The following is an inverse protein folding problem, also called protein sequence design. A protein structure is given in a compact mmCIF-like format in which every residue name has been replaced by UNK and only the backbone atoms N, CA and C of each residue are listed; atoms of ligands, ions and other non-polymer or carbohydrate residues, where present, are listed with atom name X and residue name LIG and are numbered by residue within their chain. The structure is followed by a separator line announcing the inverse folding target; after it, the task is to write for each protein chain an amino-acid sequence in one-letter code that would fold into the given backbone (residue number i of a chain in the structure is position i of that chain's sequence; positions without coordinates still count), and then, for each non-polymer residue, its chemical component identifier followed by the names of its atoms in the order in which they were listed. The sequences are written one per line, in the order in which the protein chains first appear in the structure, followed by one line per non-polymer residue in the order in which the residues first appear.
data_IF_926043870511
#
_entry.id   IF_926043870511
#
_cell.length_a   1.000
_cell.length_b   1.000
_cell.length_c   1.000
_cell.angle_alpha   90.00
_cell.angle_beta   90.00
_cell.angle_gamma   90.00
#
_symmetry.space_group_name_H-M   'P 1'
#
loop_
_entity.id
_entity.type
_entity.pdbx_description
1 polymer ?
#
# COMPACT_ATOMS: atom_id res chain seq x y z
N UNK A 1 -14.08 -1.57 9.25
CA UNK A 1 -14.54 -2.84 9.67
C UNK A 1 -15.00 -3.26 11.20
N UNK A 2 -15.64 -3.90 11.57
CA UNK A 2 -15.89 -4.28 13.12
C UNK A 2 -15.28 -5.73 13.67
N UNK A 3 -14.24 -5.56 14.17
CA UNK A 3 -13.35 -6.68 14.87
C UNK A 3 -14.35 -7.22 16.43
N UNK A 4 -14.22 -8.05 17.35
CA UNK A 4 -14.48 -8.92 18.27
C UNK A 4 -13.87 -10.23 18.28
N UNK A 5 -13.51 -10.16 19.72
CA UNK A 5 -12.68 -11.57 20.38
C UNK A 5 -13.16 -12.05 21.12
N UNK A 6 -12.91 -13.28 21.14
CA UNK A 6 -13.76 -14.32 22.00
C UNK A 6 -12.56 -15.26 22.68
N UNK A 7 -12.70 -16.07 23.80
CA UNK A 7 -11.66 -16.79 24.53
C UNK A 7 -12.20 -18.39 23.81
N UNK A 8 -13.49 -18.52 23.46
CA UNK A 8 -14.18 -19.93 23.33
C UNK A 8 -15.35 -20.19 22.40
N UNK A 9 -15.49 -20.78 21.79
CA UNK A 9 -15.97 -21.09 20.61
C UNK A 9 -17.50 -21.28 21.28
N UNK A 10 -17.74 -21.42 22.14
CA UNK A 10 -19.42 -21.53 22.85
C UNK A 10 -19.78 -20.56 23.07
N UNK A 11 -18.90 -19.64 23.15
CA UNK A 11 -19.49 -18.02 23.73
C UNK A 11 -20.15 -17.34 22.57
N UNK A 12 -19.47 -17.60 21.42
CA UNK A 12 -20.11 -17.43 19.82
C UNK A 12 -21.04 -16.80 19.27
N UNK A 13 -21.54 -15.77 19.30
CA UNK A 13 -22.95 -15.09 19.09
C UNK A 13 -23.11 -15.95 17.27
N UNK A 14 -24.20 -16.07 16.99
CA UNK A 14 -24.44 -16.54 15.36
C UNK A 14 -24.16 -15.54 14.42
N UNK A 15 -23.73 -16.39 13.45
CA UNK A 15 -23.41 -15.81 12.37
C UNK A 15 -23.22 -16.04 11.10
N UNK A 16 -22.92 -15.87 9.72
CA UNK A 16 -23.37 -16.13 8.77
C UNK A 16 -22.47 -17.33 7.92
N UNK A 17 -21.38 -17.67 8.63
CA UNK A 17 -20.33 -18.42 8.59
C UNK A 17 -19.44 -18.87 10.02
N UNK A 18 -19.24 -19.83 10.01
CA UNK A 18 -18.03 -20.21 10.79
C UNK A 18 -16.87 -21.04 9.63
N UNK A 19 -15.67 -20.32 10.00
CA UNK A 19 -14.42 -21.12 9.62
C UNK A 19 -13.20 -21.73 10.29
N UNK A 20 -13.40 -22.76 10.12
CA UNK A 20 -11.94 -23.68 11.06
C UNK A 20 -11.01 -23.82 10.16
N UNK A 21 -9.62 -23.32 10.46
CA UNK A 21 -8.33 -23.00 9.77
C UNK A 21 -8.03 -25.22 9.98
N UNK A 22 -7.09 -25.28 8.94
CA UNK A 22 -6.21 -26.74 8.77
C UNK A 22 -5.68 -26.60 8.05
N UNK A 23 -4.38 -27.59 8.66
CA UNK A 23 -2.99 -27.75 7.67
C UNK A 23 -3.32 -28.86 7.00
N UNK A 24 -2.44 -28.73 6.18
CA UNK A 24 -2.20 -30.28 5.19
C UNK A 24 -2.45 -31.75 5.48
N UNK A 25 -2.72 -32.02 5.34
CA UNK A 25 -3.21 -33.89 5.52
C UNK A 25 -4.20 -33.54 6.40
N UNK A 26 -5.62 -33.20 5.83
CA UNK A 26 -6.01 -31.95 6.64
C UNK A 26 -6.73 -32.68 8.02
N UNK A 27 -5.33 -31.86 8.53
CA UNK A 27 -5.12 -31.84 10.47
C UNK A 27 -5.44 -30.05 10.44
N UNK A 28 -6.76 -30.26 12.05
CA UNK A 28 -7.54 -29.19 12.42
C UNK A 28 -6.01 -28.45 13.02
N UNK A 29 -6.31 -27.01 12.84
CA UNK A 29 -5.52 -26.25 13.25
C UNK A 29 -5.72 -25.59 14.71
N UNK A 30 -6.85 -26.12 15.01
CA UNK A 30 -7.44 -25.89 16.32
C UNK A 30 -8.62 -26.96 17.03
N UNK A 31 -8.61 -27.19 17.91
CA UNK A 31 -9.12 -28.08 18.93
C UNK A 31 -10.66 -28.21 18.54
N UNK A 32 -11.42 -28.74 17.63
CA UNK A 32 -12.71 -28.66 16.75
C UNK A 32 -13.95 -28.86 17.69
N UNK A 33 -13.79 -29.25 19.09
CA UNK A 33 -14.98 -29.73 20.04
C UNK A 33 -16.02 -30.38 19.11
N UNK A 34 -16.91 -29.38 19.75
CA UNK A 34 -18.41 -29.81 18.78
C UNK A 34 -18.60 -29.88 17.53
N UNK A 35 -17.50 -29.84 16.72
CA UNK A 35 -17.25 -29.74 15.13
C UNK A 35 -17.01 -30.47 14.82
N UNK A 36 -16.76 -31.65 15.08
CA UNK A 36 -15.78 -32.70 15.06
C UNK A 36 -16.34 -33.46 13.28
N UNK A 37 -17.47 -33.66 13.57
CA UNK A 37 -18.46 -34.83 12.84
C UNK A 37 -18.64 -34.10 11.59
N UNK A 38 -18.78 -32.54 11.78
CA UNK A 38 -19.85 -31.67 11.06
C UNK A 38 -18.23 -31.74 9.49
N UNK A 39 -17.34 -31.70 10.01
CA UNK A 39 -15.79 -31.47 8.76
C UNK A 39 -15.22 -32.67 8.44
N UNK A 40 -15.95 -34.09 8.47
CA UNK A 40 -15.51 -35.25 8.36
C UNK A 40 -15.96 -35.40 7.05
N UNK A 41 -17.27 -34.92 6.33
CA UNK A 41 -17.53 -35.76 5.00
C UNK A 41 -16.44 -34.39 3.37
N UNK A 42 -15.92 -33.52 3.46
CA UNK A 42 -15.08 -33.43 2.71
C UNK A 42 -13.44 -33.81 2.69
N UNK A 43 -13.35 -34.32 3.87
CA UNK A 43 -12.06 -34.80 4.36
C UNK A 43 -11.71 -36.15 3.87
N UNK A 44 -13.14 -37.46 4.11
CA UNK A 44 -13.28 -38.55 4.00
C UNK A 44 -13.28 -38.64 2.70
N UNK A 45 -14.35 -37.48 1.39
CA UNK A 45 -14.13 -37.70 0.18
C UNK A 45 -12.84 -37.33 -0.30
N UNK A 46 -11.45 -36.97 0.07
CA UNK A 46 -10.58 -37.06 -0.07
C UNK A 46 -10.65 -34.90 -0.90
N UNK A 47 -11.98 -34.09 -0.98
CA UNK A 47 -12.38 -33.22 -1.52
C UNK A 47 -11.59 -32.02 -0.78
N UNK A 48 -10.80 -32.16 0.26
CA UNK A 48 -10.32 -31.19 0.98
C UNK A 48 -9.06 -31.72 1.41
N UNK A 49 -7.75 -31.14 1.20
CA UNK A 49 -6.28 -31.39 1.67
C UNK A 49 -5.42 -30.82 2.26
N UNK A 50 -6.23 -29.85 2.91
CA UNK A 50 -5.40 -28.78 3.61
C UNK A 50 -4.54 -27.74 2.80
N UNK A 51 -3.83 -27.30 1.54
CA UNK A 51 -3.36 -26.71 1.29
C UNK A 51 -4.06 -25.05 1.26
N UNK A 52 -2.81 -24.53 1.47
CA UNK A 52 -2.88 -22.96 1.47
C UNK A 52 -4.02 -22.57 0.32
N UNK A 53 -4.72 -21.71 1.02
CA UNK A 53 -5.77 -20.79 1.00
C UNK A 53 -7.07 -22.21 0.49
N UNK A 54 -7.09 -23.36 0.31
CA UNK A 54 -7.97 -24.25 -0.54
C UNK A 54 -8.97 -23.62 0.96
N UNK A 55 -10.39 -24.49 0.41
CA UNK A 55 -11.67 -24.09 1.45
C UNK A 55 -12.41 -24.89 0.75
N UNK A 56 -12.98 -25.93 1.73
CA UNK A 56 -14.46 -26.43 1.27
C UNK A 56 -15.48 -25.90 1.97
N UNK A 57 -16.34 -25.66 1.13
CA UNK A 57 -18.45 -25.05 1.64
C UNK A 57 -18.97 -25.87 2.07
N UNK A 58 -19.25 -25.67 3.38
CA UNK A 58 -20.36 -26.98 4.08
C UNK A 58 -21.48 -26.32 4.43
N UNK A 59 -22.34 -27.09 4.59
CA UNK A 59 -23.91 -26.31 5.11
C UNK A 59 -24.26 -27.73 5.93
N UNK A 60 -23.95 -27.48 7.31
CA UNK A 60 -24.28 -28.51 8.34
C UNK A 60 -25.51 -28.42 8.96
N UNK A 61 -26.00 -29.50 8.92
CA UNK A 61 -27.46 -29.68 9.71
C UNK A 61 -27.45 -29.53 10.71
N UNK A 62 -27.43 -27.90 11.53
CA UNK A 62 -27.45 -27.93 13.16
C UNK A 62 -25.90 -26.62 13.27
N UNK A 63 -26.22 -26.20 14.47
CA UNK A 63 -24.99 -24.99 14.85
C UNK A 63 -25.57 -24.15 14.82
N UNK A 64 -24.65 -23.02 15.31
CA UNK A 64 -25.10 -21.81 15.09
C UNK A 64 -25.01 -21.15 13.75
N UNK A 65 -24.25 -21.63 12.94
CA UNK A 65 -24.36 -20.64 11.82
C UNK A 65 -24.88 -21.84 10.69
N UNK A 66 -25.55 -21.16 9.59
CA UNK A 66 -25.46 -21.79 8.62
C UNK A 66 -24.53 -22.43 7.59
N UNK A 67 -23.19 -21.95 7.40
CA UNK A 67 -22.45 -22.28 6.56
C UNK A 67 -21.22 -22.51 7.27
N UNK A 68 -20.57 -23.18 7.12
CA UNK A 68 -19.09 -23.85 7.47
C UNK A 68 -18.34 -23.61 6.39
N UNK A 69 -16.88 -23.15 6.72
CA UNK A 69 -15.53 -23.90 6.23
C UNK A 69 -14.58 -24.09 6.57
N UNK A 70 -14.33 -24.97 5.38
CA UNK A 70 -12.61 -25.69 6.14
C UNK A 70 -11.97 -24.29 5.32
N UNK A 71 -10.75 -23.98 6.12
CA UNK A 71 -9.53 -23.17 5.22
C UNK A 71 -8.11 -23.92 5.48
N UNK A 72 -7.51 -24.33 4.25
CA UNK A 72 -6.82 -24.54 3.96
C UNK A 72 -5.37 -23.60 4.04
N UNK A 73 -4.34 -24.09 5.68
CA UNK A 73 -3.29 -23.12 5.85
C UNK A 73 -1.66 -23.60 5.13
N UNK A 74 -1.79 -24.98 4.80
CA UNK A 74 -0.39 -25.11 4.00
C UNK A 74 0.21 -25.92 5.31
N UNK A 75 1.28 -26.36 4.45
CA UNK A 75 1.87 -27.14 5.99
C UNK A 75 2.31 -26.49 7.27
N UNK A 76 1.87 -27.14 8.31
CA UNK A 76 2.14 -26.90 9.77
C UNK A 76 3.86 -25.70 9.99
N UNK A 77 4.74 -26.76 9.33
CA UNK A 77 6.22 -25.84 9.86
C UNK A 77 6.56 -25.02 9.01
N UNK A 78 5.77 -24.52 7.79
CA UNK A 78 6.07 -23.08 6.50
C UNK A 78 5.15 -22.13 6.96
N UNK A 79 4.73 -22.47 7.80
CA UNK A 79 3.29 -20.27 8.25
C UNK A 79 4.34 -19.66 8.02
N UNK A 80 3.65 -18.56 7.38
CA UNK A 80 4.36 -17.73 7.57
C UNK A 80 3.21 -16.22 7.48
N UNK A 81 3.33 -14.72 7.92
CA UNK A 81 2.65 -13.86 8.10
C UNK A 81 1.91 -13.86 6.30
N UNK A 82 2.66 -13.88 4.98
CA UNK A 82 1.96 -13.81 3.83
C UNK A 82 1.42 -14.95 3.82
N UNK A 83 1.18 -16.13 3.97
CA UNK A 83 0.50 -17.46 4.00
C UNK A 83 -0.50 -17.49 4.39
N UNK A 84 -0.63 -16.90 5.69
CA UNK A 84 -1.60 -16.53 6.35
C UNK A 84 -2.79 -15.38 5.60
N UNK A 85 -2.06 -14.07 5.21
CA UNK A 85 -2.43 -13.48 4.34
C UNK A 85 -3.32 -13.75 3.12
N UNK A 86 -2.39 -14.63 2.45
CA UNK A 86 -2.97 -15.73 1.05
C UNK A 86 -3.97 -16.48 1.28
N UNK A 87 -3.97 -16.84 2.22
CA UNK A 87 -5.24 -18.25 3.04
C UNK A 87 -6.56 -17.36 3.34
N UNK A 88 -6.28 -16.08 4.03
CA UNK A 88 -7.38 -15.59 4.48
C UNK A 88 -7.96 -14.41 3.46
N UNK A 89 -7.03 -14.22 2.16
CA UNK A 89 -7.58 -13.34 1.10
C UNK A 89 -8.51 -14.67 0.41
N UNK A 90 -8.47 -15.58 0.45
CA UNK A 90 -9.14 -16.53 -0.56
C UNK A 90 -10.65 -16.95 -0.16
N UNK A 91 -10.71 -16.75 1.49
CA UNK A 91 -11.70 -16.79 2.34
C UNK A 91 -12.31 -15.43 2.27
N UNK A 92 -11.75 -14.38 2.26
CA UNK A 92 -12.43 -13.35 1.90
C UNK A 92 -13.00 -13.35 0.27
N UNK A 93 -12.38 -13.92 -0.06
CA UNK A 93 -13.16 -13.17 -1.43
C UNK A 93 -14.45 -14.41 -1.99
N UNK A 94 -14.43 -15.42 -1.09
CA UNK A 94 -15.73 -16.60 -0.69
C UNK A 94 -16.55 -16.06 -0.01
N UNK A 95 -15.98 -14.79 1.04
CA UNK A 95 -17.19 -13.85 1.23
C UNK A 95 -17.87 -12.92 0.71
N UNK A 96 -16.95 -12.11 0.17
CA UNK A 96 -17.57 -11.13 -0.85
C UNK A 96 -18.43 -11.91 -1.89
N UNK A 97 -17.94 -13.03 -2.42
CA UNK A 97 -18.80 -14.03 -3.61
C UNK A 97 -20.12 -14.41 -3.30
N UNK A 98 -20.46 -14.65 -1.98
CA UNK A 98 -21.27 -15.15 -0.89
C UNK A 98 -22.49 -13.99 -0.09
N UNK A 99 -21.86 -12.77 -0.85
CA UNK A 99 -22.62 -11.48 -0.37
C UNK A 99 -22.88 -11.92 1.61
N UNK A 100 -21.45 -12.13 2.24
CA UNK A 100 -21.89 -12.57 3.51
C UNK A 100 -21.03 -11.06 4.50
N UNK A 101 -21.72 -10.38 5.29
CA UNK A 101 -21.46 -9.21 5.87
C UNK A 101 -21.04 -9.79 7.38
N UNK A 102 -21.32 -11.01 8.13
CA UNK A 102 -20.67 -11.13 9.47
C UNK A 102 -20.13 -12.60 9.35
N UNK A 103 -19.04 -12.88 9.48
CA UNK A 103 -18.30 -13.90 9.72
C UNK A 103 -17.74 -14.63 11.47
N UNK A 104 -17.50 -15.52 11.84
CA UNK A 104 -16.69 -16.29 12.86
C UNK A 104 -15.58 -16.91 12.36
N UNK A 105 -14.54 -16.72 13.00
CA UNK A 105 -12.71 -17.23 12.20
C UNK A 105 -12.42 -17.88 13.50
N UNK A 106 -12.19 -19.17 13.82
CA UNK A 106 -11.31 -19.80 14.52
C UNK A 106 -9.59 -19.63 14.57
N UNK A 107 -9.28 -18.84 15.39
CA UNK A 107 -7.40 -19.14 15.20
C UNK A 107 -6.91 -20.42 15.19
N UNK A 108 -5.59 -20.73 14.09
CA UNK A 108 -4.99 -21.63 14.79
C UNK A 108 -4.01 -21.28 15.74
N UNK A 109 -4.16 -22.65 16.40
CA UNK A 109 -3.79 -22.77 17.56
C UNK A 109 -1.95 -23.02 16.88
N UNK A 110 -1.41 -21.86 17.43
CA UNK A 110 -0.28 -21.86 16.82
C UNK A 110 1.06 -21.52 18.06
N UNK A 111 0.17 -21.66 18.91
CA UNK A 111 1.60 -21.91 20.23
C UNK A 111 2.74 -22.99 20.80
N UNK A 112 2.25 -24.16 19.84
CA UNK A 112 3.86 -24.65 19.66
C UNK A 112 4.45 -24.90 18.25
N UNK A 113 4.10 -23.74 17.67
CA UNK A 113 4.51 -23.95 16.06
C UNK A 113 5.97 -22.96 16.64
N UNK A 114 6.40 -22.07 16.72
CA UNK A 114 7.35 -21.48 16.87
C UNK A 114 7.62 -21.06 15.73
N UNK A 115 7.26 -20.89 14.71
CA UNK A 115 7.77 -20.41 13.44
C UNK A 115 6.69 -18.38 13.44
N UNK A 116 5.66 -18.78 13.79
CA UNK A 116 5.39 -16.91 13.91
C UNK A 116 4.30 -16.93 15.45
N UNK A 117 4.67 -15.57 15.92
CA UNK A 117 4.17 -15.21 16.91
C UNK A 117 2.95 -14.55 16.91
N UNK A 118 2.05 -14.71 18.44
CA UNK A 118 0.49 -14.36 18.43
C UNK A 118 0.45 -12.63 17.41
N UNK A 119 1.15 -12.22 17.90
CA UNK A 119 1.12 -10.69 16.90
C UNK A 119 1.18 -11.05 15.34
N UNK A 120 2.31 -12.14 14.57
CA UNK A 120 2.25 -11.39 13.30
C UNK A 120 0.90 -12.59 12.86
N UNK A 121 0.19 -13.69 13.95
CA UNK A 121 -0.99 -14.59 12.95
C UNK A 121 -2.06 -13.42 12.71
N UNK A 122 -2.44 -12.97 13.97
CA UNK A 122 -3.76 -11.68 14.17
C UNK A 122 -2.85 -10.58 12.89
N UNK A 123 -1.82 -10.16 12.76
CA UNK A 123 -1.81 -9.59 11.54
C UNK A 123 -1.74 -9.96 9.86
N UNK A 124 -1.30 -11.44 9.97
CA UNK A 124 -1.52 -12.07 8.91
C UNK A 124 -3.21 -12.12 8.18
N UNK A 125 -4.30 -12.48 9.50
CA UNK A 125 -5.18 -13.02 9.46
C UNK A 125 -5.98 -11.50 8.99
N UNK A 126 -6.04 -10.39 9.75
CA UNK A 126 -6.13 -9.59 9.65
C UNK A 126 -5.82 -8.65 8.48
N UNK A 127 -4.65 -8.75 8.08
CA UNK A 127 -4.39 -8.22 6.58
C UNK A 127 -5.12 -8.96 5.60
N UNK A 128 -4.95 -9.91 5.86
CA UNK A 128 -5.54 -10.91 4.67
C UNK A 128 -7.54 -10.77 4.22
N UNK A 129 -7.67 -9.94 5.37
CA UNK A 129 -9.50 -9.83 5.19
C UNK A 129 -9.56 -8.13 5.07
N UNK A 130 -8.91 -7.65 5.81
CA UNK A 130 -8.94 -5.91 5.48
C UNK A 130 -8.58 -5.73 3.93
N UNK A 131 -7.47 -5.88 3.37
CA UNK A 131 -7.23 -6.02 2.51
C UNK A 131 -7.42 -6.33 0.69
N UNK A 132 -8.40 -7.33 1.15
CA UNK A 132 -9.21 -7.83 0.31
C UNK A 132 -10.52 -7.42 -0.12
N UNK A 133 -11.07 -6.76 1.34
CA UNK A 133 -12.33 -6.05 1.49
C UNK A 133 -12.44 -5.41 1.18
N UNK A 134 -11.27 -4.60 0.47
CA UNK A 134 -10.96 -3.25 -0.12
C UNK A 134 -12.23 -2.84 -1.35
N UNK A 135 -12.71 -2.75 -2.30
CA UNK A 135 -13.38 -2.26 -3.35
C UNK A 135 -13.27 -1.00 -4.08
N UNK A 136 -12.95 -0.73 -4.91
CA UNK A 136 -12.62 0.15 -5.72
C UNK A 136 -13.94 0.23 -6.87
N UNK A 137 -15.09 0.98 -6.96
CA UNK A 137 -16.19 0.92 -7.35
C UNK A 137 -15.78 2.31 -9.03
N UNK A 138 -15.45 1.67 -10.37
CA UNK A 138 -15.88 2.55 -11.17
C UNK A 138 -17.54 3.11 -10.92
N UNK A 139 -17.56 4.45 -11.17
CA UNK A 139 -18.67 4.84 -11.39
C UNK A 139 -19.07 4.70 -12.39
N UNK A 140 -19.25 3.33 -12.74
CA UNK A 140 -20.54 2.86 -14.06
C UNK A 140 -22.11 2.58 -13.52
N UNK A 141 -22.69 2.96 -14.88
CA UNK A 141 -23.94 2.87 -14.60
C UNK A 141 -24.62 1.85 -13.84
N UNK A 142 -24.06 0.62 -14.02
CA UNK A 142 -24.55 -1.27 -13.37
C UNK A 142 -24.29 -0.91 -11.70
N UNK A 143 -24.71 0.03 -11.35
CA UNK A 143 -24.92 -0.20 -10.23
C UNK A 143 -25.07 -1.67 -9.31
N UNK A 144 -24.19 -2.57 -9.45
CA UNK A 144 -24.32 -3.54 -8.02
C UNK A 144 -23.85 -2.96 -7.33
N UNK A 145 -25.07 -2.70 -5.87
CA UNK A 145 -24.02 -2.59 -4.37
C UNK A 145 -22.93 -3.08 -4.12
N UNK A 146 -21.93 -2.75 -4.25
CA UNK A 146 -20.85 -3.12 -3.26
C UNK A 146 -21.67 -3.92 -1.48
N UNK A 147 -20.90 -5.12 -2.22
CA UNK A 147 -21.04 -5.69 -0.97
C UNK A 147 -19.97 -5.85 0.12
N UNK A 148 -19.72 -5.96 1.13
CA UNK A 148 -18.84 -5.65 2.35
C UNK A 148 -18.56 -6.96 3.55
N UNK A 149 -17.64 -7.31 3.78
CA UNK A 149 -17.50 -7.89 5.11
C UNK A 149 -17.64 -7.07 6.27
N UNK A 150 -18.63 -7.06 7.30
CA UNK A 150 -18.60 -5.76 7.93
C UNK A 150 -18.69 -5.93 9.84
N UNK A 151 -18.20 -7.39 9.62
CA UNK A 151 -18.13 -8.08 11.43
C UNK A 151 -16.94 -9.37 11.03
N UNK A 152 -16.16 -9.25 12.13
CA UNK A 152 -15.50 -10.39 12.03
C UNK A 152 -15.51 -11.08 13.56
N UNK A 153 -15.51 -11.98 14.04
CA UNK A 153 -15.36 -12.61 15.68
C UNK A 153 -13.69 -13.34 15.15
N UNK A 154 -13.11 -12.51 15.76
CA UNK A 154 -12.29 -14.12 15.97
C UNK A 154 -12.28 -14.95 17.71
N UNK A 155 -11.94 -16.25 17.34
CA UNK A 155 -12.24 -16.98 18.75
C UNK A 155 -11.27 -17.95 18.91
N UNK A 156 -10.55 -17.80 20.56
CA UNK A 156 -9.72 -18.28 20.53
C UNK A 156 -8.37 -17.20 20.45
N UNK A 157 -8.73 -15.87 20.95
CA UNK A 157 -7.96 -14.38 21.81
C UNK A 157 -8.88 -14.43 22.56
N UNK A 158 -8.19 -13.62 23.19
CA UNK A 158 -8.71 -12.01 24.30
C UNK A 158 -8.98 -10.95 23.58
N UNK A 159 -9.71 -10.45 24.08
CA UNK A 159 -10.59 -8.44 23.74
C UNK A 159 -8.74 -7.67 23.80
N UNK A 160 -8.25 -8.27 24.91
CA UNK A 160 -6.83 -7.03 24.49
C UNK A 160 -6.12 -7.41 23.78
N UNK A 161 -5.98 -8.51 22.70
CA UNK A 161 -5.29 -8.78 21.68
C UNK A 161 -5.91 -8.55 20.05
N UNK A 162 -7.43 -7.12 19.89
CA UNK A 162 -7.23 -6.48 19.46
C UNK A 162 -6.40 -5.12 19.19
N UNK A 163 -5.53 -4.39 19.93
CA UNK A 163 -5.16 -3.64 19.94
C UNK A 163 -4.07 -4.36 18.19
N UNK A 164 -3.44 -4.85 18.02
CA UNK A 164 -2.73 -5.67 17.40
C UNK A 164 -3.30 -5.21 15.99
N UNK A 165 -4.55 -6.14 15.79
CA UNK A 165 -5.94 -5.79 15.02
C UNK A 165 -6.21 -4.84 14.48
N UNK A 166 -6.56 -3.44 15.83
CA UNK A 166 -6.60 -2.24 15.77
C UNK A 166 -5.19 -1.55 14.92
N UNK A 167 -4.32 -1.81 14.70
CA UNK A 167 -3.10 -1.53 14.32
C UNK A 167 -2.92 -1.65 12.60
N UNK A 168 -3.00 -2.70 12.57
CA UNK A 168 -3.21 -3.23 11.26
C UNK A 168 -4.23 -2.68 10.01
N UNK A 169 -5.52 -2.55 10.89
CA UNK A 169 -6.55 -1.27 10.45
C UNK A 169 -5.76 -0.14 10.32
N UNK A 170 -5.39 0.64 10.84
CA UNK A 170 -5.04 1.80 10.72
C UNK A 170 -4.07 1.88 9.33
N UNK A 171 -3.00 0.74 9.53
CA UNK A 171 -2.01 0.52 8.51
C UNK A 171 -3.12 0.59 6.82
N UNK A 172 -3.86 -0.39 6.93
CA UNK A 172 -5.00 -0.75 6.08
C UNK A 172 -5.34 0.35 4.97
N UNK A 173 -6.15 1.09 6.67
CA UNK A 173 -7.04 2.34 6.08
C UNK A 173 -5.58 3.44 5.01
N UNK A 174 -4.75 3.44 5.22
CA UNK A 174 -3.44 3.87 4.45
C UNK A 174 -3.06 3.30 3.69
N UNK A 175 -3.21 2.14 3.36
CA UNK A 175 -3.17 1.52 2.04
C UNK A 175 -4.60 1.55 1.19
N UNK A 176 -5.28 1.68 1.72
CA UNK A 176 -6.58 2.28 1.00
C UNK A 176 -6.54 3.82 0.62
N UNK A 177 -6.11 4.97 1.22
CA UNK A 177 -5.98 5.79 0.45
C UNK A 177 -4.88 6.15 -0.21
N UNK A 178 -3.86 4.93 -0.27
CA UNK A 178 -3.05 5.07 -1.38
C UNK A 178 -3.94 4.32 -2.71
N UNK A 179 -4.62 3.32 -2.61
CA UNK A 179 -5.39 2.88 -3.76
C UNK A 179 -6.27 3.87 -4.22
N UNK A 180 -7.13 4.60 -3.28
CA UNK A 180 -8.23 5.30 -3.86
C UNK A 180 -7.52 6.49 -4.61
N UNK A 181 -6.49 7.10 -4.44
CA UNK A 181 -5.76 7.83 -4.93
C UNK A 181 -5.42 7.29 -6.62
N UNK A 182 -4.66 6.05 -6.50
CA UNK A 182 -4.27 5.55 -7.77
C UNK A 182 -5.55 5.09 -8.90
N UNK A 183 -6.49 4.71 -7.96
CA UNK A 183 -7.49 3.88 -9.00
C UNK A 183 -8.30 4.75 -9.82
N UNK A 184 -8.49 6.30 -8.76
CA UNK A 184 -8.94 7.47 -9.07
C UNK A 184 -8.56 8.14 -10.91
N UNK A 185 -9.79 8.63 -11.18
CA UNK A 185 -9.32 9.05 -12.36
C UNK A 185 -8.24 10.58 -12.02
N UNK A 186 -7.82 10.82 -13.37
CA UNK A 186 -6.89 11.98 -13.43
C UNK A 186 -7.64 13.28 -14.16
N UNK A 187 -8.94 12.98 -14.35
CA UNK A 187 -9.47 14.54 -14.23
C UNK A 187 -9.69 15.33 -12.65
N UNK A 188 -9.38 14.08 -11.26
CA UNK A 188 -9.94 14.25 -9.74
C UNK A 188 -8.66 14.58 -9.40
N UNK A 189 -7.83 13.61 -9.30
CA UNK A 189 -6.39 13.81 -8.85
C UNK A 189 -5.42 14.37 -9.50
N UNK A 190 -6.04 15.56 -9.24
CA UNK A 190 -5.33 16.49 -10.26
C UNK A 190 -3.76 17.12 -8.85
N UNK A 191 -2.72 18.11 -9.03
CA UNK A 191 -2.09 18.62 -8.37
C UNK A 191 -2.67 19.06 -7.05
N UNK A 192 -3.82 20.12 -7.20
CA UNK A 192 -4.07 20.39 -6.38
C UNK A 192 -4.87 19.54 -4.95
N UNK A 193 -5.69 18.45 -6.24
CA UNK A 193 -6.11 17.36 -4.83
C UNK A 193 -5.87 17.10 -4.16
N UNK A 194 -4.45 16.64 -4.64
CA UNK A 194 -2.59 15.75 -4.08
C UNK A 194 -2.32 16.86 -2.57
N UNK A 195 -2.57 18.09 -2.73
CA UNK A 195 -2.85 19.24 -2.22
C UNK A 195 -3.37 19.33 -0.78
N UNK A 196 -5.18 19.39 -1.59
CA UNK A 196 -6.33 19.20 -0.39
C UNK A 196 -5.99 17.87 1.08
N UNK A 197 -5.92 16.60 -0.06
CA UNK A 197 -5.74 15.19 0.07
C UNK A 197 -4.33 15.33 1.83
N UNK A 198 -3.55 16.20 1.51
CA UNK A 198 -2.27 16.83 2.28
C UNK A 198 -3.00 17.62 3.59
N UNK A 199 -3.86 18.57 3.37
CA UNK A 199 -4.32 19.22 3.88
C UNK A 199 -5.12 18.40 4.89
N UNK A 200 -6.28 17.76 4.08
CA UNK A 200 -6.93 16.74 4.66
C UNK A 200 -6.41 15.62 6.15
N UNK A 201 -5.13 15.09 5.68
CA UNK A 201 -4.27 14.76 6.54
C UNK A 201 -3.92 15.68 7.83
N UNK A 202 -3.48 16.63 7.97
CA UNK A 202 -3.14 17.78 9.20
C UNK A 202 -4.58 17.99 9.60
N UNK A 203 -5.28 17.93 8.96
CA UNK A 203 -6.75 18.79 9.73
C UNK A 203 -7.26 17.59 10.60
N UNK A 204 -6.97 15.81 10.34
CA UNK A 204 -7.29 14.80 10.56
C UNK A 204 -6.14 14.37 11.95
N UNK A 205 -4.86 14.84 11.40
CA UNK A 205 -4.05 14.48 12.99
C UNK A 205 -3.34 15.64 12.65
N UNK A 206 -3.31 16.17 14.01
CA UNK A 206 -3.02 17.22 14.50
C UNK A 206 -1.08 17.24 14.69
N UNK A 207 -0.41 16.47 14.91
CA UNK A 207 0.41 15.89 14.70
C UNK A 207 1.59 16.28 13.55
N UNK A 208 0.47 15.91 12.39
CA UNK A 208 0.83 16.80 10.98
C UNK A 208 0.74 18.21 10.81
N UNK A 209 2.17 19.01 10.15
CA UNK A 209 2.18 20.36 9.77
C UNK A 209 1.92 20.45 8.45
N UNK A 210 1.21 20.76 7.52
CA UNK A 210 1.15 20.86 6.17
C UNK A 210 1.75 22.00 5.10
N UNK A 211 2.49 22.37 4.45
CA UNK A 211 2.41 23.52 3.88
C UNK A 211 2.28 23.76 2.01
N UNK A 212 1.59 24.03 1.55
CA UNK A 212 2.10 24.01 -0.01
C UNK A 212 2.11 24.92 -0.96
N UNK A 213 3.35 25.07 -1.92
CA UNK A 213 3.83 25.74 -2.50
C UNK A 213 2.79 26.28 -3.79
N UNK A 214 1.87 27.21 -3.69
CA UNK A 214 1.33 27.41 -4.90
C UNK A 214 2.49 27.98 -6.46
N UNK A 215 1.97 28.10 -7.62
CA UNK A 215 2.63 28.29 -8.99
C UNK A 215 3.89 29.61 -8.68
N UNK A 216 3.17 30.32 -8.13
CA UNK A 216 3.80 32.24 -7.80
C UNK A 216 5.06 31.77 -6.89
N UNK A 217 4.77 30.65 -5.63
CA UNK A 217 6.05 30.01 -5.00
C UNK A 217 7.00 29.40 -5.44
N UNK A 218 6.41 28.58 -6.18
CA UNK A 218 7.45 27.80 -7.22
C UNK A 218 8.20 28.63 -7.78
N UNK A 219 7.65 29.46 -8.76
CA UNK A 219 8.59 30.36 -9.62
C UNK A 219 9.55 31.23 -8.68
N UNK A 220 9.48 31.64 -7.34
CA UNK A 220 9.82 32.34 -6.81
C UNK A 220 10.89 31.85 -5.96
N UNK A 221 11.02 30.22 -5.90
CA UNK A 221 11.92 29.05 -5.12
C UNK A 221 12.82 28.76 -6.41
N UNK A 222 12.27 29.17 -7.72
CA UNK A 222 13.24 28.63 -9.00
C UNK A 222 13.49 27.30 -9.27
N UNK A 223 12.25 26.60 -8.98
CA UNK A 223 11.88 25.57 -9.25
C UNK A 223 12.29 25.18 -10.76
N UNK A 224 13.21 25.38 -11.71
CA UNK A 224 12.53 25.26 -13.10
C UNK A 224 12.44 24.15 -13.85
N UNK A 225 12.86 22.70 -13.25
CA UNK A 225 12.30 21.50 -13.77
C UNK A 225 11.31 20.85 -13.19
N UNK A 226 10.70 21.25 -11.97
CA UNK A 226 9.35 21.41 -11.98
C UNK A 226 8.40 22.30 -12.55
N UNK A 227 8.88 23.53 -12.58
CA UNK A 227 8.33 24.42 -13.97
C UNK A 227 7.95 24.25 -15.23
N UNK A 228 8.85 23.64 -15.87
CA UNK A 228 9.42 23.18 -17.32
C UNK A 228 8.81 21.64 -17.33
N UNK A 229 7.89 20.78 -16.70
CA UNK A 229 6.79 19.78 -17.05
C UNK A 229 5.40 19.88 -17.16
N UNK A 230 5.73 20.97 -15.85
CA UNK A 230 3.88 21.85 -16.34
C UNK A 230 3.56 22.46 -16.93
N UNK A 231 4.59 23.40 -17.45
CA UNK A 231 4.12 24.14 -18.54
C UNK A 231 2.94 24.54 -19.71
N UNK A 232 2.78 23.28 -19.85
CA UNK A 232 1.72 22.05 -21.20
C UNK A 232 0.30 22.17 -20.32
N UNK A 233 0.79 21.89 -19.01
CA UNK A 233 -1.19 21.77 -18.61
C UNK A 233 -1.95 22.68 -17.87
N UNK A 234 -3.20 22.84 -18.35
CA UNK A 234 -4.13 23.32 -17.84
C UNK A 234 -3.93 23.59 -16.07
N UNK A 235 -3.71 22.70 -15.40
CA UNK A 235 -3.25 22.59 -14.03
C UNK A 235 -2.02 22.77 -13.58
N UNK A 236 -2.30 23.78 -12.25
CA UNK A 236 -0.86 24.70 -11.90
C UNK A 236 -0.32 23.41 -10.82
N UNK A 237 1.37 23.22 -11.17
CA UNK A 237 1.89 22.37 -10.11
C UNK A 237 1.32 22.92 -8.40
N UNK A 238 1.91 21.87 -7.72
CA UNK A 238 1.98 22.06 -5.94
C UNK A 238 3.48 21.73 -5.68
N UNK A 239 3.87 22.06 -4.77
CA UNK A 239 4.74 21.59 -4.02
C UNK A 239 4.53 21.12 -2.79
N UNK A 240 4.50 20.38 -2.12
CA UNK A 240 3.38 19.58 -0.93
C UNK A 240 4.73 19.17 0.17
N UNK A 241 4.59 19.91 1.21
CA UNK A 241 5.53 19.14 2.10
C UNK A 241 4.34 19.43 3.46
N UNK A 242 4.45 18.00 3.95
CA UNK A 242 4.05 17.56 4.96
C UNK A 242 4.82 16.44 5.96
N UNK A 243 5.10 17.46 7.55
CA UNK A 243 6.09 17.21 8.52
C UNK A 243 5.15 16.34 9.69
N UNK A 244 5.55 15.26 9.85
CA UNK A 244 4.78 14.84 11.50
C UNK A 244 6.21 14.47 12.36
N UNK A 245 5.78 15.32 13.42
CA UNK A 245 6.62 15.19 14.75
C UNK A 245 6.09 14.46 15.46
N UNK A 246 6.83 13.33 15.44
CA UNK A 246 6.19 12.16 16.64
C UNK A 246 7.50 12.01 17.55
N UNK A 247 8.89 12.27 17.75
CA UNK A 247 9.77 12.21 18.60
C UNK A 247 10.46 13.44 18.59
N UNK A 248 10.09 14.62 19.28
CA UNK A 248 10.74 15.78 19.39
C UNK A 248 12.09 15.97 20.23
N UNK A 249 12.50 15.32 20.94
CA UNK A 249 13.61 14.62 21.64
C UNK A 249 14.84 14.21 20.34
N UNK A 250 14.53 13.53 19.44
CA UNK A 250 15.09 13.03 18.08
C UNK A 250 15.53 14.20 17.49
N UNK A 251 17.06 13.55 16.84
CA UNK A 251 17.75 14.58 15.73
C UNK A 251 17.27 13.48 14.38
N UNK A 252 17.23 12.35 14.07
CA UNK A 252 16.66 11.58 13.59
C UNK A 252 15.68 11.74 12.51
N UNK A 253 15.20 12.30 11.41
CA UNK A 253 14.43 12.47 10.65
C UNK A 253 14.08 12.60 9.10
N UNK A 254 13.65 10.97 9.03
CA UNK A 254 13.20 10.77 7.56
C UNK A 254 12.82 11.61 6.33
N UNK A 255 13.50 11.62 5.64
CA UNK A 255 12.22 12.51 4.67
C UNK A 255 12.15 11.67 3.49
N UNK A 256 10.64 11.51 3.08
CA UNK A 256 10.47 10.43 1.59
C UNK A 256 9.80 11.65 0.50
N UNK A 257 10.00 11.13 -0.62
CA UNK A 257 9.82 12.07 -1.82
C UNK A 257 8.91 11.11 -2.57
N UNK A 258 7.59 11.36 -2.89
CA UNK A 258 6.74 10.79 -4.10
C UNK A 258 6.69 11.13 -5.14
N UNK A 259 7.10 10.83 -6.28
CA UNK A 259 6.69 11.50 -7.73
C UNK A 259 4.96 11.93 -8.16
N UNK A 260 4.95 12.79 -8.20
CA UNK A 260 3.37 13.12 -8.10
C UNK A 260 3.21 14.13 -9.61
N UNK A 261 3.33 12.79 -10.34
CA UNK A 261 2.63 12.89 -12.01
C UNK A 261 1.40 12.52 -11.73
N UNK A 262 0.21 13.64 -11.95
CA UNK A 262 -1.22 13.16 -11.77
C UNK A 262 -2.18 12.47 -13.07
N UNK A 263 -1.11 12.93 -14.45
CA UNK A 263 -1.09 12.14 -15.50
C UNK A 263 0.18 12.35 -16.20
N UNK A 264 0.45 11.31 -17.17
CA UNK A 264 1.52 11.97 -17.62
C UNK A 264 1.21 11.02 -19.48
N UNK A 265 1.38 11.85 -19.94
CA UNK A 265 1.10 11.81 -21.61
C UNK A 265 2.28 11.90 -22.56
N UNK A 266 3.63 11.69 -21.83
CA UNK A 266 4.77 11.98 -22.50
C UNK A 266 5.05 13.46 -22.57
N UNK A 267 4.58 13.99 -22.72
CA UNK A 267 4.61 15.77 -23.54
C UNK A 267 4.69 15.60 -25.23
N UNK A 268 5.96 16.27 -25.32
CA UNK A 268 5.98 15.98 -26.62
C UNK A 268 6.47 14.43 -27.42
N UNK A 269 7.21 14.05 -26.71
CA UNK A 269 7.77 12.79 -26.63
C UNK A 269 5.92 11.60 -26.26
N UNK A 270 5.34 11.81 -27.13
CA UNK A 270 3.80 11.42 -26.85
C UNK A 270 3.91 9.89 -26.28
N UNK A 271 3.44 9.53 -25.11
CA UNK A 271 3.18 7.92 -25.48
C UNK A 271 2.64 6.89 -26.31
N UNK A 272 2.68 5.96 -26.71
CA UNK A 272 1.75 5.45 -27.71
C UNK A 272 1.00 4.45 -27.20
N UNK A 273 -0.48 4.51 -27.73
CA UNK A 273 -1.29 3.67 -27.67
C UNK A 273 -0.98 2.12 -26.68
N UNK A 274 -1.96 1.93 -25.55
CA UNK A 274 -1.62 0.73 -24.78
C UNK A 274 -0.44 1.11 -23.43
N UNK A 275 0.03 2.43 -23.52
CA UNK A 275 0.98 2.58 -22.93
C UNK A 275 0.37 3.29 -21.70
N UNK A 276 -0.45 4.73 -22.35
CA UNK A 276 -0.81 5.80 -21.96
C UNK A 276 -2.25 5.68 -20.59
N UNK A 277 -2.80 4.87 -21.14
CA UNK A 277 -4.21 4.39 -20.83
C UNK A 277 -3.91 4.28 -19.03
N UNK A 278 -3.04 3.79 -18.17
CA UNK A 278 -2.99 3.70 -17.22
C UNK A 278 -1.81 4.80 -16.28
N UNK A 279 -1.82 5.80 -17.22
CA UNK A 279 -0.54 6.99 -16.52
C UNK A 279 -1.09 7.70 -15.51
N UNK A 280 -2.42 7.52 -15.30
CA UNK A 280 -3.04 8.42 -14.08
C UNK A 280 -2.23 7.88 -12.67
N UNK A 281 -1.78 6.33 -12.60
CA UNK A 281 -1.30 5.70 -12.09
C UNK A 281 0.36 6.26 -11.50
N UNK A 282 0.56 7.50 -12.68
CA UNK A 282 1.88 7.27 -12.18
C UNK A 282 2.48 9.19 -11.31
N UNK A 283 1.21 9.10 -10.72
CA UNK A 283 1.39 9.37 -9.10
C UNK A 283 1.54 8.80 -7.81
N UNK A 284 1.84 7.50 -8.24
CA UNK A 284 1.84 6.35 -7.13
C UNK A 284 2.79 6.44 -6.12
N UNK A 285 3.87 7.28 -6.43
CA UNK A 285 5.21 7.85 -5.65
C UNK A 285 4.41 8.76 -4.34
N UNK A 286 3.44 9.22 -4.51
CA UNK A 286 2.97 10.39 -4.79
C UNK A 286 2.09 10.02 -3.26
N UNK A 287 1.17 9.08 -3.63
CA UNK A 287 -0.17 8.46 -2.89
C UNK A 287 0.58 7.74 -2.00
N UNK A 288 1.99 6.94 -2.21
CA UNK A 288 2.11 5.58 -1.35
C UNK A 288 3.13 6.43 -0.19
N UNK A 289 3.29 7.82 -0.19
CA UNK A 289 3.86 8.95 0.60
C UNK A 289 3.20 8.99 1.56
N UNK A 290 2.13 9.79 1.21
CA UNK A 290 0.81 10.41 1.50
C UNK A 290 0.32 9.32 2.36
N UNK A 291 0.12 7.79 2.18
CA UNK A 291 -0.15 6.99 2.72
C UNK A 291 0.39 6.59 3.74
N UNK A 292 2.26 6.13 3.32
CA UNK A 292 2.78 6.13 4.43
C UNK A 292 2.78 6.88 5.93
N UNK A 293 2.48 8.47 5.54
CA UNK A 293 2.00 9.37 6.50
C UNK A 293 1.11 9.48 7.37
N UNK A 294 0.17 9.05 6.80
CA UNK A 294 -1.13 8.44 7.57
C UNK A 294 -1.15 7.44 8.34
N UNK A 295 -0.37 6.77 8.04
CA UNK A 295 -0.40 5.33 8.72
C UNK A 295 1.02 5.20 9.92
N UNK A 296 1.53 6.47 9.90
CA UNK A 296 2.87 6.79 10.88
C UNK A 296 2.07 7.17 11.77
N UNK A 297 0.72 8.22 11.54
CA UNK A 297 0.58 9.19 12.41
C UNK A 297 -0.55 8.37 12.73
N UNK A 298 -1.50 7.99 12.59
CA UNK A 298 -2.24 6.97 13.10
C UNK A 298 -1.96 6.06 13.77
N UNK A 299 -0.68 5.60 13.32
CA UNK A 299 0.10 4.41 14.86
C UNK A 299 0.52 5.12 15.84
N UNK A 300 1.16 6.46 16.05
CA UNK A 300 2.00 7.57 16.62
C UNK A 300 2.49 6.93 17.05
N UNK A 301 4.21 6.53 15.67
CA UNK A 301 5.30 5.93 15.17
C UNK A 301 6.11 6.92 16.71
N UNK A 302 7.05 6.80 17.08
CA UNK A 302 7.92 7.76 18.07
C UNK A 302 9.15 8.10 17.13
N UNK A 303 8.59 8.85 15.63
CA UNK A 303 9.53 9.39 14.20
C UNK A 303 9.59 10.74 14.15
N UNK A 304 10.17 11.48 13.33
CA UNK A 304 10.13 12.05 12.54
C UNK A 304 10.21 12.35 11.63
N UNK A 305 8.89 12.30 10.62
CA UNK A 305 8.70 12.31 9.29
C UNK A 305 8.79 13.65 8.44
N UNK A 306 9.27 13.86 7.09
CA UNK A 306 8.55 14.89 6.15
C UNK A 306 8.02 13.68 4.77
N UNK A 307 7.67 14.44 4.31
CA UNK A 307 7.05 14.01 3.28
C UNK A 307 6.93 15.44 2.17
N UNK A 308 7.44 15.20 1.39
CA UNK A 308 7.74 15.75 -0.16
C UNK A 308 6.83 15.23 -1.37
N UNK A 309 6.18 16.18 -2.34
CA UNK A 309 5.55 15.76 -3.35
C UNK A 309 5.44 17.01 -4.23
N UNK A 310 6.42 16.82 -5.43
CA UNK A 310 6.73 17.82 -6.03
C UNK A 310 5.17 17.45 -7.12
N UNK A 311 3.84 17.81 -7.18
CA UNK A 311 2.83 17.19 -7.79
C UNK A 311 2.35 18.60 -9.15
N UNK A 312 2.29 17.81 -10.18
CA UNK A 312 2.14 18.37 -11.82
C UNK A 312 1.81 17.29 -12.47
N UNK A 313 0.95 17.61 -14.03
CA UNK A 313 0.92 17.21 -15.01
C UNK A 313 1.45 17.13 -16.17
N UNK A 314 2.14 16.40 -16.38
CA UNK A 314 3.07 15.75 -18.24
C UNK A 314 2.01 16.16 -19.60
N UNK A 315 1.87 17.51 -19.62
CA UNK A 315 0.29 17.27 -21.01
C UNK A 315 1.28 18.16 -22.31
N UNK A 316 0.12 17.85 -23.17
CA UNK A 316 0.37 18.56 -24.54
C UNK A 316 -0.18 19.95 -25.09
N UNK A 317 0.39 20.71 -25.04
CA UNK A 317 -0.12 21.75 -25.62
C UNK A 317 0.90 22.58 -26.15
N UNK A 318 0.42 23.80 -26.52
CA UNK A 318 1.80 24.75 -27.36
C UNK A 318 2.39 25.17 -26.50
N UNK A 319 2.29 25.54 -25.03
CA UNK A 319 3.32 25.61 -24.29
C UNK A 319 4.43 24.60 -23.58
N UNK A 320 3.80 23.03 -24.23
CA UNK A 320 4.87 21.96 -23.87
C UNK A 320 5.97 22.51 -24.03
N UNK A 321 6.87 22.30 -22.89
CA UNK A 321 8.95 22.00 -23.29
C UNK A 321 8.84 20.63 -24.07
N UNK A 322 10.15 20.79 -24.94
CA UNK A 322 10.37 20.38 -25.51
C UNK A 322 11.84 19.50 -25.87
N UNK A 323 11.94 18.15 -26.48
CA UNK A 323 13.44 18.02 -26.51
C UNK A 323 14.50 19.17 -26.94
N UNK A 324 15.74 19.08 -26.75
CA UNK A 324 16.42 20.06 -26.52
C UNK A 324 16.18 21.17 -26.19
N UNK A 325 15.43 21.75 -25.41
CA UNK A 325 15.22 22.54 -23.91
C UNK A 325 16.13 22.28 -23.38
N UNK A 326 17.08 23.50 -22.71
CA UNK A 326 17.60 23.53 -21.61
C UNK A 326 17.11 24.15 -20.22
N UNK A 327 17.09 23.76 -19.05
CA UNK A 327 16.72 24.82 -18.04
C UNK A 327 17.55 24.19 -16.83
N UNK A 328 17.72 25.53 -16.03
CA UNK A 328 18.30 25.52 -14.86
C UNK A 328 17.32 25.02 -13.92
N UNK A 329 17.77 23.84 -13.08
CA UNK A 329 17.27 23.62 -11.98
C UNK A 329 17.41 24.26 -10.65
N UNK A 330 16.87 23.99 -9.78
CA UNK A 330 16.60 24.44 -8.51
C UNK A 330 18.00 24.25 -7.59
N UNK A 331 18.72 23.56 -7.80
CA UNK A 331 20.32 23.60 -7.80
C UNK A 331 21.04 24.30 -8.63
N UNK A 332 21.14 25.20 -9.61
CA UNK A 332 21.26 25.80 -10.59
C UNK A 332 22.16 25.20 -11.57
N UNK A 333 22.23 23.75 -11.98
CA UNK A 333 22.64 23.39 -12.83
C UNK A 333 21.63 23.51 -13.88
N UNK A 334 22.21 23.49 -14.91
CA UNK A 334 21.49 23.29 -16.09
C UNK A 334 20.89 21.76 -16.79
N UNK A 335 20.01 21.18 -17.45
CA UNK A 335 19.58 19.94 -17.63
C UNK A 335 19.32 20.14 -19.11
N UNK A 336 19.35 19.56 -20.09
CA UNK A 336 19.43 19.53 -21.47
C UNK A 336 18.25 18.46 -21.23
N UNK A 337 17.13 18.59 -22.27
CA UNK A 337 15.93 17.47 -22.53
C UNK A 337 16.05 17.05 -23.08
N UNK A 338 16.45 15.82 -22.88
CA UNK A 338 16.25 15.07 -24.46
C UNK A 338 14.99 13.72 -25.04
N UNK A 339 14.17 14.00 -23.32
CA UNK A 339 13.10 13.20 -23.94
C UNK A 339 12.04 13.36 -22.90
N UNK A 340 11.07 14.48 -22.88
CA UNK A 340 9.87 14.50 -22.19
C UNK A 340 8.95 14.06 -21.36
N UNK A 341 9.14 12.60 -21.83
CA UNK A 341 8.33 11.46 -21.00
C UNK A 341 9.97 10.93 -19.88
N UNK A 342 10.70 11.74 -19.42
CA UNK A 342 11.56 11.52 -18.69
C UNK A 342 11.07 12.36 -17.17
N UNK A 343 10.06 12.99 -17.20
CA UNK A 343 9.52 14.13 -16.49
C UNK A 343 9.69 14.09 -15.41
N UNK A 344 9.11 12.19 -14.46
CA UNK A 344 9.84 12.16 -13.58
C UNK A 344 11.01 12.32 -12.25
N UNK A 345 11.87 11.93 -12.96
CA UNK A 345 13.25 12.41 -12.82
C UNK A 345 13.22 14.10 -12.59
N UNK A 346 12.85 14.98 -13.69
CA UNK A 346 13.25 16.33 -13.65
C UNK A 346 12.42 17.08 -11.88
N UNK A 347 11.37 16.86 -11.90
CA UNK A 347 10.26 17.20 -10.60
C UNK A 347 10.86 16.82 -9.66
N UNK A 348 11.00 15.23 -9.51
CA UNK A 348 12.34 14.93 -8.32
C UNK A 348 13.80 16.08 -8.20
N UNK A 349 14.35 16.02 -9.19
CA UNK A 349 15.48 16.68 -8.68
C UNK A 349 15.14 17.78 -8.29
N UNK A 350 14.80 19.03 -8.61
CA UNK A 350 14.28 19.76 -8.10
C UNK A 350 13.94 19.39 -6.33
N UNK A 351 12.85 18.71 -6.25
CA UNK A 351 12.61 18.61 -4.60
C UNK A 351 13.44 17.82 -3.91
N UNK A 352 14.16 17.09 -4.05
CA UNK A 352 15.35 16.32 -3.85
C UNK A 352 16.62 17.56 -3.16
N UNK A 353 16.91 18.41 -4.13
CA UNK A 353 17.74 19.69 -3.61
C UNK A 353 17.10 20.50 -2.99
N UNK A 354 15.80 21.04 -2.86
CA UNK A 354 15.59 21.97 -2.10
C UNK A 354 15.08 21.51 -0.85
N UNK A 355 14.50 20.17 -0.59
CA UNK A 355 14.61 19.44 0.52
C UNK A 355 15.74 19.36 1.15
N UNK A 356 16.59 18.58 0.79
CA UNK A 356 17.79 18.48 1.39
C UNK A 356 18.74 20.01 2.65
N UNK A 357 18.25 21.05 1.28
CA UNK A 357 18.83 22.07 1.68
C UNK A 357 17.91 23.24 2.80
N UNK A 358 16.49 22.88 2.92
CA UNK A 358 16.00 23.55 3.72
C UNK A 358 15.62 22.95 4.91
N UNK A 359 15.21 21.29 4.41
CA UNK A 359 14.86 20.17 5.45
C UNK A 359 16.03 19.75 6.43
N UNK A 360 17.04 19.65 5.42
CA UNK A 360 18.11 19.02 6.52
C UNK A 360 17.82 17.60 7.06
N UNK A 361 17.31 16.54 6.42
CA UNK A 361 17.27 15.28 6.85
C UNK A 361 18.22 14.30 6.98
N UNK A 362 18.21 13.14 7.89
CA UNK A 362 19.60 12.53 8.43
C UNK A 362 19.31 10.92 7.10
N UNK A 363 18.14 11.16 6.38
CA UNK A 363 17.83 10.07 5.39
C UNK A 363 17.16 10.46 4.36
N UNK A 364 17.42 9.81 3.12
CA UNK A 364 16.03 10.38 2.15
C UNK A 364 15.54 9.29 1.25
N UNK A 365 14.62 8.87 0.94
CA UNK A 365 14.45 7.82 0.52
C UNK A 365 12.97 8.41 -0.68
N UNK A 366 12.97 8.33 -2.29
CA UNK A 366 12.33 8.91 -3.30
C UNK A 366 11.49 7.41 -3.84
N UNK A 367 10.41 7.63 -3.68
CA UNK A 367 9.49 6.92 -4.47
C UNK A 367 8.57 7.16 -5.69
N UNK A 368 8.88 6.42 -6.32
CA UNK A 368 8.54 6.50 -8.34
C UNK A 368 8.23 5.58 -8.95
N UNK A 369 6.95 5.55 -9.52
CA UNK A 369 6.91 4.95 -11.01
C UNK A 369 7.70 5.44 -12.20
N UNK A 370 9.13 5.59 -12.13
CA UNK A 370 10.29 5.81 -12.44
C UNK A 370 10.69 5.43 -14.17
N UNK A 371 10.47 4.48 -14.01
CA UNK A 371 11.31 3.54 -15.61
C UNK A 371 10.12 2.37 -16.09
N UNK A 372 10.04 2.24 -17.37
CA UNK A 372 9.20 1.15 -17.98
C UNK A 372 10.80 -0.27 -17.87
N UNK A 373 11.96 0.39 -17.85
CA UNK A 373 12.64 -0.58 -17.83
C UNK A 373 13.14 -1.44 -16.43
N UNK A 374 12.56 -1.02 -14.87
CA UNK A 374 12.09 -1.60 -14.19
C UNK A 374 11.63 -3.23 -14.17
N UNK A 375 10.38 -2.67 -14.74
CA UNK A 375 9.40 -3.74 -14.86
C UNK A 375 9.92 -4.97 -16.11
N UNK A 376 11.13 -3.98 -17.06
CA UNK A 376 11.71 -5.15 -18.05
C UNK A 376 12.55 -5.85 -17.37
N UNK A 377 13.43 -5.57 -16.07
CA UNK A 377 14.28 -5.62 -15.48
C UNK A 377 14.28 -6.85 -13.98
N UNK A 378 12.94 -6.72 -13.54
CA UNK A 378 12.27 -7.09 -11.65
C UNK A 378 11.29 -7.43 -12.27
N UNK A 379 10.06 -7.23 -13.64
CA UNK A 379 8.53 -8.01 -13.89
C UNK A 379 7.66 -6.94 -12.63
N UNK A 380 6.61 -7.29 -12.42
CA UNK A 380 5.66 -6.68 -11.55
C UNK A 380 5.45 -7.05 -10.08
N UNK A 381 6.50 -8.15 -9.41
CA UNK A 381 6.64 -8.64 -8.01
C UNK A 381 7.53 -8.11 -7.27
N UNK A 382 7.97 -7.68 -7.89
CA UNK A 382 9.68 -6.67 -6.78
C UNK A 382 9.88 -5.21 -7.24
N UNK A 383 9.84 -4.48 -6.83
CA UNK A 383 10.40 -3.10 -6.65
C UNK A 383 11.63 -2.96 -6.84
N UNK A 384 12.48 -2.22 -7.85
CA UNK A 384 13.98 -1.81 -7.96
C UNK A 384 14.35 -0.89 -7.45
N UNK A 385 15.36 -0.58 -6.81
CA UNK A 385 16.02 0.64 -5.84
C UNK A 385 17.65 0.62 -6.06
N UNK A 386 17.73 1.75 -5.76
CA UNK A 386 19.35 2.19 -5.92
C UNK A 386 19.12 2.91 -4.74
N UNK A 387 20.78 2.32 -4.33
CA UNK A 387 21.11 3.32 -2.92
C UNK A 387 22.76 3.68 -3.31
N UNK A 388 23.26 5.06 -2.66
CA UNK A 388 24.09 5.21 -2.06
C UNK A 388 24.72 5.07 -0.47
N UNK A 389 23.94 4.59 0.32
CA UNK A 389 24.03 4.08 1.84
C UNK A 389 23.89 2.68 1.78
N UNK A 390 24.78 1.63 2.18
CA UNK A 390 24.96 0.10 2.19
C UNK A 390 23.83 -0.14 3.52
N UNK A 391 24.10 0.51 4.54
CA UNK A 391 23.30 0.30 5.99
C UNK A 391 21.32 1.18 5.48
N UNK A 392 21.21 2.05 4.77
CA UNK A 392 20.00 2.09 4.29
C UNK A 392 19.54 1.02 3.65
N UNK A 393 20.38 0.36 2.67
CA UNK A 393 19.84 -0.47 1.46
C UNK A 393 19.63 -1.73 1.83
N UNK A 394 20.32 -2.32 3.30
CA UNK A 394 20.31 -3.76 4.16
C UNK A 394 18.92 -3.44 4.97
N UNK A 395 18.83 -2.10 5.83
CA UNK A 395 17.42 -2.08 6.43
C UNK A 395 16.03 -2.22 5.22
N UNK A 396 16.42 -1.52 3.76
CA UNK A 396 14.97 -1.42 3.13
C UNK A 396 14.94 -2.99 2.42
N UNK A 397 15.81 -4.02 2.14
CA UNK A 397 15.81 -5.29 1.97
C UNK A 397 15.16 -6.00 3.23
N UNK A 398 15.51 -5.70 4.60
CA UNK A 398 15.35 -6.24 5.73
C UNK A 398 13.65 -6.01 5.56
N UNK A 399 13.06 -4.85 5.46
CA UNK A 399 12.01 -4.47 5.34
C UNK A 399 10.83 -4.73 4.80
N UNK A 400 11.47 -4.79 3.13
CA UNK A 400 10.36 -5.95 2.43
C UNK A 400 10.72 -7.32 2.59
N UNK A 401 11.69 -8.08 2.66
CA UNK A 401 11.20 -9.47 3.30
C UNK A 401 10.71 -9.42 4.47
N UNK A 402 10.78 -8.71 5.79
CA UNK A 402 9.56 -8.81 6.60
C UNK A 402 7.94 -8.18 6.23
N UNK A 403 7.60 -7.53 5.37
CA UNK A 403 6.29 -7.40 4.72
C UNK A 403 6.04 -7.99 3.60
N UNK A 404 6.75 -9.01 2.99
CA UNK A 404 6.39 -9.30 1.74
C UNK A 404 6.10 -8.91 0.63
N UNK A 405 6.33 -7.15 0.67
CA UNK A 405 6.89 -6.51 -0.47
C UNK A 405 8.21 -6.08 -1.25
N UNK A 406 8.65 -7.18 -1.47
CA UNK A 406 10.27 -7.40 -2.19
C UNK A 406 10.70 -6.41 -2.54
N UNK A 407 11.92 -6.31 -2.30
CA UNK A 407 12.78 -5.31 -2.63
C UNK A 407 14.20 -5.91 -3.80
N UNK A 408 14.69 -4.94 -4.57
CA UNK A 408 15.90 -5.56 -5.16
C UNK A 408 16.81 -4.37 -5.51
N UNK A 409 18.02 -4.76 -4.79
CA UNK A 409 19.17 -3.14 -4.96
C UNK A 409 19.74 -3.23 -6.68
N UNK A 410 19.27 -2.24 -7.47
CA UNK A 410 20.17 -1.98 -9.15
C UNK A 410 21.51 -1.59 -8.33
N UNK A 411 22.49 -1.31 -9.35
CA UNK A 411 23.91 -1.12 -9.22
C UNK A 411 24.29 0.71 -9.47
N UNK A 412 24.96 1.25 -8.72
CA UNK A 412 25.16 2.77 -9.67
C UNK A 412 26.71 2.84 -10.04
N UNK A 413 26.57 1.72 -10.29
CA UNK A 413 28.38 1.90 -10.75
C UNK A 413 28.71 3.44 -11.95
N UNK A 414 30.15 3.77 -11.57
CA UNK A 414 30.65 4.86 -12.18
C UNK A 414 30.07 5.53 -13.99
N UNK A 415 30.57 4.27 -14.38
CA UNK A 415 30.15 3.97 -15.86
C UNK A 415 28.65 4.57 -16.52
N UNK A 416 27.88 4.26 -15.62
CA UNK A 416 26.32 4.63 -15.74
C UNK A 416 25.74 6.40 -15.64
N UNK A 417 27.20 6.99 -15.24
CA UNK A 417 27.07 8.68 -14.97
C UNK A 417 27.57 8.97 -15.89
N UNK A 418 28.58 8.61 -17.16
CA UNK A 418 28.80 9.11 -18.50
C UNK A 418 27.68 9.29 -19.63
N UNK A 419 26.74 8.22 -19.38
CA UNK A 419 25.45 8.17 -20.08
C UNK A 419 24.33 9.50 -19.90
N UNK A 420 24.74 10.45 -19.15
CA UNK A 420 23.82 10.91 -18.51
C UNK A 420 24.65 12.79 -19.11
#
# INVERSE_FOLDING_TARGET
MLFAAIADLSKRKESELLVVPFWEKPKPATPLKSLALAVQPPILAKDFTGKEGEIALLYPKGGKEKRLVLLGLGKEGELSVDGLRRAYSALTKLCLKKKLSKINLLLPNIVELRTISLEECLQGISEGVLLTNYQWNRKTATKEKSHFLKHVTLIGTLPKSLEIVRQTEEVAEAVYLTRDLINENADIVTPDYLGEVALGLSKRFPTIKTTIFDKKRIIKEKMGLLLAVSQGSATDPRFIISHYEGNPRSKDHTLLVGKGVTFDSGGINLKPTGHIETMREDMSGAATVLGTLAAVAATKLKVNLTVVVPATENAVDAKSYKPGDIFTSYSEKTVEIVNTDAEGRLILGDALSYSVKHLKPTRVIDLATLTGSMVVALGNGISGFFSNDEKLAMQLLDAGNSTSELLWQMPLHVPYREQL
#
